data_IF_528519955949
#
_entry.id   IF_528519955949
#
_cell.length_a   1.000
_cell.length_b   1.000
_cell.length_c   1.000
_cell.angle_alpha   90.00
_cell.angle_beta   90.00
_cell.angle_gamma   90.00
#
_symmetry.space_group_name_H-M   'P 1'
#
loop_
_entity.id
_entity.type
_entity.pdbx_description
1 polymer ?
#
# COMPACT_ATOMS: atom_id res chain seq x y z
N UNK A 1 -29.04 -43.14 34.12
CA UNK A 1 -29.84 -43.23 32.76
C UNK A 1 -29.52 -42.01 32.04
N UNK A 2 -28.05 -42.30 31.09
CA UNK A 2 -27.96 -40.84 30.28
C UNK A 2 -29.28 -41.23 28.78
N UNK A 3 -29.25 -39.94 28.78
CA UNK A 3 -30.50 -39.27 27.73
C UNK A 3 -29.81 -40.16 26.47
N UNK A 4 -30.79 -39.89 25.78
CA UNK A 4 -30.37 -40.71 24.23
C UNK A 4 -30.20 -39.47 23.13
N UNK A 5 -29.78 -38.33 23.51
CA UNK A 5 -28.78 -37.10 23.37
C UNK A 5 -27.15 -37.15 23.46
N UNK A 6 -26.97 -37.90 24.45
CA UNK A 6 -25.59 -38.01 25.06
C UNK A 6 -25.08 -38.83 23.76
N UNK A 7 -25.57 -39.73 23.32
CA UNK A 7 -25.03 -41.17 22.90
C UNK A 7 -25.08 -40.75 21.63
N UNK A 8 -26.13 -39.69 21.24
CA UNK A 8 -25.43 -39.38 19.61
C UNK A 8 -24.52 -38.44 19.49
N UNK A 9 -24.11 -37.61 20.42
CA UNK A 9 -22.70 -36.54 20.32
C UNK A 9 -21.70 -37.47 20.59
N UNK A 10 -21.41 -38.75 21.11
CA UNK A 10 -20.53 -39.59 21.14
C UNK A 10 -20.23 -39.90 19.56
N UNK A 11 -21.17 -40.64 19.19
CA UNK A 11 -21.02 -41.06 18.05
C UNK A 11 -20.78 -40.24 16.96
N UNK A 12 -21.20 -38.90 17.08
CA UNK A 12 -20.47 -38.06 15.82
C UNK A 12 -19.08 -38.18 16.02
N UNK A 13 -18.59 -37.74 17.74
CA UNK A 13 -17.52 -37.32 17.91
C UNK A 13 -16.44 -38.58 17.27
N UNK A 14 -16.98 -39.75 17.39
CA UNK A 14 -16.10 -41.09 17.13
C UNK A 14 -16.12 -41.27 15.66
N UNK A 15 -16.84 -40.45 14.89
CA UNK A 15 -17.02 -41.32 13.09
C UNK A 15 -16.28 -39.70 12.92
N UNK A 16 -16.13 -38.64 13.34
CA UNK A 16 -15.39 -37.71 12.68
C UNK A 16 -13.75 -37.75 12.96
N UNK A 17 -13.27 -38.62 13.97
CA UNK A 17 -12.16 -39.17 14.80
C UNK A 17 -11.41 -40.18 13.83
N UNK A 18 -12.64 -40.68 13.40
CA UNK A 18 -11.98 -42.13 12.53
C UNK A 18 -11.86 -41.78 10.84
N UNK A 19 -12.68 -40.28 10.09
CA UNK A 19 -12.34 -40.08 8.94
C UNK A 19 -10.96 -39.09 9.09
N UNK A 20 -10.53 -38.20 9.90
CA UNK A 20 -9.39 -37.59 10.20
C UNK A 20 -8.32 -38.06 10.36
N UNK A 21 -8.27 -39.98 11.19
CA UNK A 21 -6.90 -40.89 10.92
C UNK A 21 -6.95 -41.21 9.73
N UNK A 22 -8.10 -41.64 9.04
CA UNK A 22 -7.85 -41.99 7.31
C UNK A 22 -7.22 -41.45 6.44
N UNK A 23 -7.31 -39.85 6.34
CA UNK A 23 -6.69 -39.22 5.64
C UNK A 23 -5.08 -39.12 6.22
N UNK A 24 -4.24 -39.16 7.34
CA UNK A 24 -3.40 -39.17 7.70
C UNK A 24 -2.36 -40.51 7.27
N UNK A 25 -2.67 -41.04 7.14
CA UNK A 25 -1.93 -42.59 6.24
C UNK A 25 -1.91 -43.02 4.81
N UNK A 26 -2.00 -42.14 3.91
CA UNK A 26 -1.74 -41.82 2.48
C UNK A 26 -0.88 -41.29 1.94
N UNK A 27 0.32 -41.19 2.35
CA UNK A 27 1.11 -40.10 2.12
C UNK A 27 2.79 -40.00 2.43
N UNK A 28 3.42 -41.09 2.11
CA UNK A 28 4.83 -41.55 2.33
C UNK A 28 4.93 -42.71 1.18
N UNK A 29 4.96 -42.51 0.13
CA UNK A 29 5.79 -44.06 -0.95
C UNK A 29 7.20 -43.09 -1.25
N UNK A 30 8.33 -43.03 -1.28
CA UNK A 30 9.46 -42.86 -1.88
C UNK A 30 9.56 -44.13 -3.22
N UNK A 31 10.23 -43.36 -4.05
CA UNK A 31 10.85 -44.33 -4.68
C UNK A 31 12.33 -43.74 -5.30
N UNK A 32 13.23 -44.99 -5.61
CA UNK A 32 14.65 -45.12 -5.17
C UNK A 32 15.18 -44.31 -6.71
N UNK A 33 15.82 -43.35 -6.63
CA UNK A 33 16.95 -42.55 -7.82
C UNK A 33 17.78 -43.87 -8.17
N UNK A 34 18.13 -44.00 -9.13
CA UNK A 34 19.61 -45.43 -9.16
C UNK A 34 20.11 -43.89 -10.08
N UNK A 35 21.59 -44.41 -10.47
CA UNK A 35 22.64 -43.86 -10.94
C UNK A 35 22.79 -44.27 -11.99
N UNK A 36 22.51 -44.23 -13.57
CA UNK A 36 23.51 -44.61 -14.47
C UNK A 36 24.03 -43.47 -15.15
N UNK A 37 25.35 -43.36 -15.79
CA UNK A 37 26.00 -42.59 -16.46
C UNK A 37 25.80 -43.07 -18.00
N UNK A 38 25.70 -41.37 -18.76
CA UNK A 38 26.30 -41.78 -20.43
C UNK A 38 26.85 -40.50 -20.60
N UNK A 39 27.95 -40.47 -21.44
CA UNK A 39 28.49 -39.53 -22.11
C UNK A 39 27.35 -39.09 -23.42
N UNK A 40 27.39 -38.27 -24.25
CA UNK A 40 27.30 -38.04 -25.61
C UNK A 40 28.10 -36.76 -25.96
N UNK A 41 28.83 -36.55 -26.48
CA UNK A 41 28.93 -35.21 -27.76
C UNK A 41 28.24 -34.84 -28.70
N UNK A 42 27.66 -33.42 -28.90
CA UNK A 42 26.90 -33.27 -29.72
C UNK A 42 26.69 -31.97 -30.59
N UNK A 43 27.52 -31.37 -30.75
CA UNK A 43 27.61 -30.18 -32.09
C UNK A 43 26.71 -28.45 -31.77
N UNK A 44 27.18 -27.74 -31.52
CA UNK A 44 26.47 -26.37 -31.32
C UNK A 44 26.24 -26.34 -33.07
N UNK A 45 24.89 -25.77 -33.54
CA UNK A 45 24.22 -25.33 -34.53
C UNK A 45 23.65 -24.07 -34.39
N UNK A 46 24.20 -22.68 -34.86
CA UNK A 46 23.51 -21.41 -34.98
C UNK A 46 22.77 -21.76 -36.10
N UNK A 47 21.02 -21.42 -35.47
CA UNK A 47 20.75 -20.79 -37.18
C UNK A 47 19.85 -19.80 -36.52
N UNK A 48 19.75 -18.26 -37.06
CA UNK A 48 19.23 -17.66 -37.13
C UNK A 48 17.31 -18.09 -37.42
N UNK A 49 16.14 -16.92 -37.75
CA UNK A 49 15.65 -16.87 -38.01
C UNK A 49 14.12 -16.66 -37.66
N UNK A 50 13.46 -15.99 -37.29
CA UNK A 50 12.82 -14.96 -38.27
C UNK A 50 11.14 -14.94 -37.77
N UNK A 51 10.89 -13.72 -38.12
CA UNK A 51 9.03 -13.55 -37.46
C UNK A 51 8.12 -14.33 -37.57
N UNK A 52 7.13 -14.38 -35.99
CA UNK A 52 6.32 -15.24 -36.01
C UNK A 52 5.28 -14.25 -35.49
N UNK A 53 4.08 -13.56 -36.32
CA UNK A 53 3.16 -12.76 -36.12
C UNK A 53 1.84 -14.18 -35.67
N UNK A 54 1.73 -13.93 -34.37
CA UNK A 54 -0.01 -15.00 -34.12
C UNK A 54 -0.67 -14.12 -33.11
N UNK A 55 -1.72 -14.09 -34.64
CA UNK A 55 -2.96 -13.32 -34.10
C UNK A 55 -3.52 -14.39 -32.91
N UNK A 56 -4.42 -14.15 -31.69
CA UNK A 56 -4.97 -14.77 -31.16
C UNK A 56 -6.63 -15.09 -31.89
N UNK A 57 -7.16 -16.15 -31.88
CA UNK A 57 -8.71 -16.54 -31.70
C UNK A 57 -9.29 -16.44 -31.09
N UNK A 58 -10.83 -15.74 -30.80
CA UNK A 58 -11.88 -15.25 -29.65
C UNK A 58 -12.24 -16.29 -29.97
N UNK A 59 -12.52 -17.41 -28.82
CA UNK A 59 -13.60 -18.08 -28.75
C UNK A 59 -14.73 -17.60 -27.79
N UNK A 60 -15.88 -17.52 -28.00
CA UNK A 60 -17.24 -17.46 -27.91
C UNK A 60 -17.55 -18.51 -27.26
N UNK A 61 -18.12 -18.91 -26.35
CA UNK A 61 -18.71 -19.62 -25.63
C UNK A 61 -19.89 -19.39 -25.14
N UNK A 62 -21.07 -20.07 -25.86
CA UNK A 62 -22.38 -19.94 -25.34
C UNK A 62 -22.15 -20.89 -23.81
N UNK A 63 -23.30 -19.89 -22.97
CA UNK A 63 -23.96 -20.96 -21.59
C UNK A 63 -25.37 -20.82 -21.41
N UNK A 64 -26.24 -21.88 -21.62
CA UNK A 64 -27.51 -22.21 -21.18
C UNK A 64 -28.14 -21.31 -20.38
N UNK A 65 -29.12 -20.52 -20.31
CA UNK A 65 -30.57 -20.32 -19.08
C UNK A 65 -31.02 -21.26 -19.20
N UNK A 66 -30.67 -21.49 -17.58
CA UNK A 66 -31.49 -22.70 -16.41
C UNK A 66 -31.91 -21.23 -15.67
N UNK A 67 -33.27 -21.12 -15.75
CA UNK A 67 -34.54 -20.13 -14.64
C UNK A 67 -34.52 -21.13 -13.88
N UNK A 68 -34.19 -20.86 -12.47
CA UNK A 68 -34.60 -21.26 -11.30
C UNK A 68 -35.80 -20.40 -10.57
N UNK A 69 -36.86 -20.57 -10.12
CA UNK A 69 -38.23 -20.25 -9.48
C UNK A 69 -37.76 -19.75 -8.42
N UNK A 70 -37.79 -18.26 -7.70
CA UNK A 70 -37.93 -18.42 -6.40
C UNK A 70 -39.27 -18.42 -5.63
N UNK A 71 -39.17 -19.45 -4.38
CA UNK A 71 -40.27 -19.15 -3.61
C UNK A 71 -40.15 -18.02 -2.08
N UNK A 72 -41.41 -17.08 -2.13
CA UNK A 72 -41.51 -16.34 -0.96
C UNK A 72 -40.14 -17.17 0.23
N UNK A 73 -39.81 -16.19 1.14
CA UNK A 73 -39.03 -16.66 2.55
C UNK A 73 -40.10 -16.78 3.27
N UNK A 74 -40.36 -17.83 4.46
CA UNK A 74 -40.86 -18.17 5.44
C UNK A 74 -40.82 -17.17 6.55
N UNK A 75 -41.81 -17.33 7.76
CA UNK A 75 -41.94 -16.12 8.48
C UNK A 75 -40.84 -16.13 9.84
N UNK A 76 -39.78 -17.22 9.78
CA UNK A 76 -38.77 -16.83 10.55
C UNK A 76 -37.87 -15.28 10.14
N UNK A 77 -38.04 -15.43 9.30
CA UNK A 77 -36.73 -13.71 8.57
C UNK A 77 -37.55 -12.46 8.60
N UNK A 78 -38.95 -12.61 9.21
CA UNK A 78 -39.18 -11.12 9.67
C UNK A 78 -38.68 -11.01 11.33
N UNK A 79 -39.12 -12.00 12.12
CA UNK A 79 -38.98 -11.69 13.44
C UNK A 79 -37.12 -11.32 13.70
N UNK A 80 -36.45 -11.77 12.85
CA UNK A 80 -34.85 -11.56 13.33
C UNK A 80 -34.65 -10.04 12.38
N UNK A 81 -35.18 -10.10 11.56
CA UNK A 81 -35.51 -8.44 10.71
C UNK A 81 -35.57 -7.10 12.17
N UNK A 82 -36.87 -7.62 13.17
CA UNK A 82 -37.30 -6.83 13.86
C UNK A 82 -37.12 -6.57 15.39
N UNK A 83 -36.22 -7.75 15.53
CA UNK A 83 -35.08 -7.91 16.44
C UNK A 83 -34.23 -6.38 16.30
N UNK A 84 -33.16 -6.66 15.60
CA UNK A 84 -32.28 -6.09 15.01
C UNK A 84 -32.49 -4.41 15.09
N UNK A 85 -33.89 -4.10 14.49
CA UNK A 85 -34.53 -2.66 14.63
C UNK A 85 -34.19 -2.11 16.00
N UNK A 86 -34.93 -3.45 16.64
CA UNK A 86 -34.94 -2.31 17.89
C UNK A 86 -33.89 -2.20 18.98
N UNK A 87 -32.40 -3.24 18.49
CA UNK A 87 -30.71 -2.94 18.96
C UNK A 87 -30.33 -1.18 17.96
N UNK A 88 -30.93 -1.42 17.27
CA UNK A 88 -30.14 -0.08 16.21
C UNK A 88 -30.71 1.39 17.60
N UNK A 89 -31.97 1.03 17.83
CA UNK A 89 -32.92 2.48 18.57
C UNK A 89 -31.99 2.48 19.82
N UNK A 90 -32.06 1.41 20.36
CA UNK A 90 -31.28 1.20 21.47
C UNK A 90 -29.84 1.54 21.76
N UNK A 91 -28.97 1.67 21.05
CA UNK A 91 -27.69 2.67 20.60
C UNK A 91 -27.40 4.12 20.57
N UNK A 92 -27.88 4.17 19.81
CA UNK A 92 -28.36 5.97 19.25
C UNK A 92 -28.96 6.43 20.79
N UNK A 93 -29.47 6.42 21.67
CA UNK A 93 -29.72 6.78 23.20
C UNK A 93 -28.52 6.70 24.22
N UNK A 94 -27.48 6.45 24.03
CA UNK A 94 -26.26 6.07 25.25
C UNK A 94 -25.24 7.18 25.24
N UNK A 95 -25.13 8.13 23.90
CA UNK A 95 -23.99 8.86 24.19
C UNK A 95 -24.74 10.46 23.60
N UNK A 96 -25.12 11.09 25.08
CA UNK A 96 -24.92 12.14 25.74
C UNK A 96 -24.52 12.33 27.19
N UNK A 97 -23.06 12.91 27.36
CA UNK A 97 -23.40 14.26 28.27
C UNK A 97 -22.65 15.24 28.17
N UNK A 98 -23.31 16.90 28.07
CA UNK A 98 -22.79 17.60 28.82
C UNK A 98 -21.65 18.27 28.03
N UNK A 99 -21.88 19.86 27.88
CA UNK A 99 -20.96 21.08 27.92
C UNK A 99 -21.34 22.24 26.43
N UNK A 100 -22.81 22.38 26.37
CA UNK A 100 -22.58 23.73 25.80
C UNK A 100 -22.86 24.75 26.46
N UNK A 101 -22.34 25.87 26.60
CA UNK A 101 -22.42 27.25 26.73
C UNK A 101 -21.20 27.67 26.80
N UNK A 102 -20.56 28.41 25.65
CA UNK A 102 -20.02 29.39 25.43
C UNK A 102 -20.24 30.52 24.20
N UNK A 103 -21.00 31.78 24.00
CA UNK A 103 -21.49 32.59 23.48
C UNK A 103 -20.34 33.33 22.51
N UNK A 104 -21.21 33.23 21.36
CA UNK A 104 -19.98 33.98 20.60
C UNK A 104 -20.54 35.78 20.38
N UNK A 105 -19.20 35.71 20.47
CA UNK A 105 -18.67 37.43 20.30
C UNK A 105 -17.35 37.60 19.60
N UNK A 106 -16.59 38.12 18.56
CA UNK A 106 -15.90 38.86 17.83
C UNK A 106 -14.54 38.80 17.19
N UNK A 107 -14.71 39.45 16.51
CA UNK A 107 -13.59 39.98 15.70
C UNK A 107 -11.95 39.41 15.51
N UNK A 108 -11.72 38.85 14.09
CA UNK A 108 -10.68 37.79 13.80
C UNK A 108 -9.80 38.89 14.13
N UNK A 109 -8.94 38.87 14.65
CA UNK A 109 -7.30 39.44 14.55
C UNK A 109 -6.91 38.38 13.15
N UNK A 110 -5.84 39.02 12.29
CA UNK A 110 -5.05 38.79 11.26
C UNK A 110 -4.02 37.33 12.53
N UNK A 111 -3.92 36.33 11.83
CA UNK A 111 -2.93 35.06 12.59
C UNK A 111 -1.69 35.47 11.92
N UNK A 112 -0.99 35.84 12.75
CA UNK A 112 0.62 35.30 12.57
C UNK A 112 1.15 34.53 11.14
N UNK A 113 1.73 35.16 10.59
CA UNK A 113 2.01 33.87 9.61
C UNK A 113 2.96 33.14 9.92
N UNK A 114 2.42 31.77 10.07
CA UNK A 114 3.45 30.71 10.46
C UNK A 114 5.14 30.58 9.68
N UNK A 115 5.85 30.60 10.05
CA UNK A 115 6.86 30.18 9.43
C UNK A 115 7.19 29.02 8.41
N UNK A 116 7.17 29.25 7.12
CA UNK A 116 7.33 28.38 6.15
C UNK A 116 8.44 27.94 6.05
N UNK A 117 8.54 26.98 6.75
CA UNK A 117 9.71 25.89 6.51
C UNK A 117 9.26 25.15 5.51
N UNK A 118 9.75 26.35 3.99
CA UNK A 118 10.02 25.06 2.85
C UNK A 118 11.19 24.31 3.05
N UNK A 119 10.84 23.52 3.32
CA UNK A 119 11.51 22.17 3.13
C UNK A 119 11.75 22.16 1.40
N UNK A 120 12.32 22.94 0.73
CA UNK A 120 12.99 22.87 -0.25
C UNK A 120 13.63 21.59 -0.74
N UNK A 121 13.39 20.71 -1.56
CA UNK A 121 14.02 19.68 -1.66
C UNK A 121 14.63 20.73 -3.11
N UNK A 122 16.28 21.15 -2.59
CA UNK A 122 16.30 22.26 -3.78
C UNK A 122 16.24 21.38 -4.91
N UNK A 123 15.38 22.01 -5.81
CA UNK A 123 15.53 21.63 -7.12
C UNK A 123 16.53 22.66 -8.14
N UNK A 124 17.46 22.81 -7.67
CA UNK A 124 18.45 23.43 -7.86
C UNK A 124 19.23 22.74 -9.15
N UNK A 125 18.84 22.24 -10.03
CA UNK A 125 19.40 21.38 -10.55
C UNK A 125 21.04 21.11 -11.25
N UNK A 126 21.34 21.96 -11.49
CA UNK A 126 22.63 22.88 -11.85
C UNK A 126 23.91 22.33 -11.37
N UNK A 127 23.83 22.00 -10.04
CA UNK A 127 24.77 21.15 -8.87
C UNK A 127 24.21 20.17 -8.07
N UNK A 128 23.56 19.35 -8.28
CA UNK A 128 22.58 18.49 -7.61
C UNK A 128 23.47 17.54 -6.68
N UNK A 129 23.94 18.04 -5.15
CA UNK A 129 23.84 16.91 -3.97
C UNK A 129 23.12 16.48 -3.90
N UNK A 130 23.03 14.85 -4.24
CA UNK A 130 21.63 13.72 -3.71
C UNK A 130 21.49 13.94 -2.29
N UNK A 131 20.12 14.60 -2.15
CA UNK A 131 19.76 15.29 -0.76
C UNK A 131 19.60 13.27 0.14
N UNK A 132 19.74 12.31 -0.82
CA UNK A 132 19.17 10.87 -0.24
C UNK A 132 20.59 10.20 -0.36
N UNK A 133 20.61 8.88 0.06
CA UNK A 133 22.13 7.99 -0.18
C UNK A 133 21.48 6.67 -0.68
N UNK A 134 21.61 6.29 -1.62
CA UNK A 134 21.67 4.39 -2.36
C UNK A 134 22.71 4.17 -1.40
N UNK A 135 22.08 2.36 -1.85
CA UNK A 135 23.26 1.38 -1.65
C UNK A 135 22.27 0.28 -1.46
N UNK A 136 23.67 -1.10 -1.47
CA UNK A 136 22.76 -2.12 -0.84
C UNK A 136 22.98 -2.91 0.42
N UNK A 137 22.00 -3.61 1.14
CA UNK A 137 22.03 -3.93 2.19
C UNK A 137 21.50 -5.78 1.78
N UNK A 138 22.40 -6.55 1.95
CA UNK A 138 22.27 -8.22 1.89
C UNK A 138 21.43 -8.34 0.24
N UNK A 139 22.08 -7.94 -0.59
CA UNK A 139 21.26 -8.14 -2.01
C UNK A 139 20.74 -7.07 -2.03
N UNK A 140 19.86 -6.09 -1.14
CA UNK A 140 18.36 -5.42 -1.17
C UNK A 140 18.75 -4.07 -1.43
N UNK A 141 18.71 -3.63 -2.68
CA UNK A 141 18.69 -2.22 -3.09
C UNK A 141 17.89 -1.34 -2.33
N UNK A 142 18.76 -0.71 -1.26
CA UNK A 142 18.05 0.60 -0.62
C UNK A 142 18.02 2.03 -1.02
N UNK A 143 17.44 2.64 -0.30
CA UNK A 143 17.66 4.51 -0.40
C UNK A 143 17.65 4.65 1.23
N UNK A 144 17.89 5.85 1.47
CA UNK A 144 17.53 6.08 2.70
C UNK A 144 18.27 7.83 2.61
N UNK A 145 17.54 8.67 3.87
CA UNK A 145 17.57 10.07 4.13
C UNK A 145 17.32 9.95 5.52
N UNK A 146 18.69 10.71 6.49
CA UNK A 146 18.96 11.09 7.52
C UNK A 146 19.38 12.15 7.83
N UNK A 147 18.96 13.67 7.87
CA UNK A 147 19.74 14.62 7.91
C UNK A 147 19.94 15.00 9.56
N UNK A 148 19.37 13.76 10.48
CA UNK A 148 19.09 14.26 11.62
C UNK A 148 20.38 13.75 12.24
N UNK A 149 20.80 13.96 13.71
CA UNK A 149 21.86 13.64 14.04
C UNK A 149 20.71 12.52 15.70
N UNK A 150 21.10 11.28 16.04
CA UNK A 150 20.62 10.82 16.68
C UNK A 150 19.37 11.23 18.00
N UNK A 151 20.17 12.19 18.61
CA UNK A 151 19.21 12.65 19.80
C UNK A 151 18.40 13.77 19.21
N UNK A 152 18.31 13.79 17.90
CA UNK A 152 17.07 14.67 17.49
C UNK A 152 15.73 13.68 16.54
N UNK A 153 16.17 12.40 16.21
CA UNK A 153 15.62 11.39 15.54
C UNK A 153 14.68 11.07 16.68
N UNK A 154 13.16 11.25 15.79
CA UNK A 154 11.88 10.55 16.61
C UNK A 154 11.77 9.24 15.96
N UNK A 155 12.34 8.42 15.40
CA UNK A 155 12.04 7.22 14.62
C UNK A 155 11.98 7.30 13.37
N UNK A 156 12.22 5.52 12.93
CA UNK A 156 12.27 5.57 11.30
C UNK A 156 11.10 5.29 10.58
N UNK A 157 11.13 6.30 9.45
CA UNK A 157 9.77 6.09 8.42
C UNK A 157 10.37 4.88 7.05
N UNK A 158 9.63 3.46 7.46
CA UNK A 158 10.05 2.14 6.79
C UNK A 158 9.19 2.15 5.62
N UNK A 159 9.46 2.57 4.22
CA UNK A 159 8.76 2.86 3.13
C UNK A 159 9.10 1.99 2.19
N UNK A 160 7.84 1.42 1.99
CA UNK A 160 7.32 0.29 1.15
C UNK A 160 6.91 0.59 -0.67
N UNK A 161 7.25 0.93 -1.52
CA UNK A 161 6.69 0.98 -2.80
C UNK A 161 5.69 -0.04 -3.44
N UNK A 162 5.12 1.10 -4.47
CA UNK A 162 4.06 -0.07 -5.42
C UNK A 162 4.13 -0.47 -6.69
N UNK A 163 3.78 -1.04 -7.45
CA UNK A 163 4.22 -1.80 -8.23
C UNK A 163 4.89 -1.43 -9.21
N UNK A 164 5.82 -1.91 -10.15
CA UNK A 164 6.84 -0.94 -11.13
C UNK A 164 7.65 0.29 -10.35
N UNK A 165 8.00 -0.03 -9.66
CA UNK A 165 8.61 1.52 -8.44
C UNK A 165 9.76 0.63 -7.96
N UNK A 166 10.57 1.71 -7.43
CA UNK A 166 11.68 1.13 -6.19
C UNK A 166 12.06 1.68 -5.53
N UNK A 167 12.90 1.36 -4.43
CA UNK A 167 13.54 2.59 -3.45
C UNK A 167 13.54 4.01 -3.67
N UNK A 168 14.38 3.93 -4.83
CA UNK A 168 15.12 5.70 -5.21
C UNK A 168 13.68 6.38 -5.19
N UNK A 169 12.22 5.78 -5.54
CA UNK A 169 11.59 6.63 -6.58
C UNK A 169 10.85 7.46 -5.33
N UNK A 170 11.16 6.97 -4.06
CA UNK A 170 10.66 7.84 -2.60
C UNK A 170 11.26 9.30 -2.75
N UNK A 171 12.48 9.59 -3.50
CA UNK A 171 13.06 10.73 -3.37
C UNK A 171 13.25 11.25 -4.41
N UNK A 172 12.23 10.38 -5.58
CA UNK A 172 12.58 10.84 -7.28
C UNK A 172 11.22 11.18 -7.49
N UNK A 173 10.34 10.55 -7.60
CA UNK A 173 9.01 11.01 -7.65
C UNK A 173 7.96 11.94 -7.13
N UNK A 174 6.90 12.74 -7.91
CA UNK A 174 6.49 13.59 -7.55
C UNK A 174 6.05 13.82 -5.64
N UNK A 175 5.08 12.71 -5.75
CA UNK A 175 3.88 12.37 -4.38
C UNK A 175 4.77 11.33 -3.65
N UNK A 176 5.60 10.61 -3.88
CA UNK A 176 6.34 9.93 -2.77
C UNK A 176 7.91 11.00 -2.36
N UNK A 177 8.21 11.99 -2.92
CA UNK A 177 9.12 13.25 -2.12
C UNK A 177 8.47 13.79 -1.13
N UNK A 178 7.02 14.27 -2.07
CA UNK A 178 5.93 14.92 -0.63
C UNK A 178 5.66 14.07 0.62
N UNK A 179 5.52 12.99 0.38
CA UNK A 179 4.84 11.94 1.03
C UNK A 179 6.49 11.78 2.50
N UNK A 180 7.24 12.02 1.71
CA UNK A 180 9.06 11.67 2.44
C UNK A 180 9.00 13.05 2.86
N UNK A 181 8.89 14.16 2.15
CA UNK A 181 9.21 15.47 2.82
C UNK A 181 8.33 15.73 4.45
N UNK A 182 7.30 15.35 4.50
CA UNK A 182 6.43 15.64 5.30
C UNK A 182 7.01 14.56 6.88
N UNK A 183 7.21 13.22 6.27
CA UNK A 183 7.74 12.80 7.20
C UNK A 183 9.43 13.38 7.85
N UNK A 184 9.86 13.77 6.83
CA UNK A 184 11.33 14.08 7.09
C UNK A 184 10.97 15.50 8.44
N UNK A 185 9.98 16.03 8.01
CA UNK A 185 9.46 17.45 9.20
C UNK A 185 9.12 17.07 10.42
N UNK A 186 8.55 15.49 10.16
CA UNK A 186 8.32 15.06 11.87
C UNK A 186 9.74 14.66 12.22
N UNK A 187 10.89 14.79 11.53
CA UNK A 187 11.94 14.13 12.53
C UNK A 187 12.43 12.88 12.41
N UNK A 188 11.43 12.22 11.39
CA UNK A 188 11.73 10.67 11.06
C UNK A 188 12.86 10.37 10.08
N UNK A 189 13.83 9.60 10.36
CA UNK A 189 14.75 8.83 9.30
C UNK A 189 14.14 8.11 8.28
N UNK A 190 14.52 8.04 7.20
CA UNK A 190 13.79 7.54 5.96
C UNK A 190 14.83 6.49 5.48
N UNK A 191 14.14 5.20 5.34
CA UNK A 191 14.59 3.69 4.45
C UNK A 191 13.32 3.39 3.76
N UNK A 192 13.84 3.40 2.62
CA UNK A 192 12.99 2.87 1.78
C UNK A 192 13.42 1.46 1.01
N UNK A 193 13.09 0.43 0.72
CA UNK A 193 13.06 -0.96 0.24
C UNK A 193 12.77 -1.71 -1.05
N UNK A 194 13.65 -2.04 -1.90
CA UNK A 194 12.85 -2.57 -3.00
C UNK A 194 12.66 -3.93 -3.23
N UNK A 195 11.71 -4.29 -3.73
CA UNK A 195 10.54 -5.58 -3.92
C UNK A 195 11.67 -6.58 -4.47
N UNK A 196 12.06 -7.86 -4.38
CA UNK A 196 12.71 -9.04 -4.81
C UNK A 196 12.21 -8.95 -6.60
N UNK A 197 10.96 -9.02 -7.04
CA UNK A 197 10.68 -9.16 -7.94
C UNK A 197 10.58 -7.96 -8.85
N UNK A 198 11.43 -7.68 -9.45
CA UNK A 198 11.95 -7.11 -10.54
C UNK A 198 11.93 -6.84 -11.91
N UNK A 199 11.01 -7.90 -12.52
CA UNK A 199 9.91 -7.85 -13.75
C UNK A 199 8.39 -7.20 -13.45
N UNK A 200 7.78 -7.14 -12.33
CA UNK A 200 6.95 -6.72 -11.92
C UNK A 200 6.96 -5.22 -11.09
N UNK A 201 8.37 -5.40 -10.45
CA UNK A 201 8.67 -4.52 -9.64
C UNK A 201 7.51 -4.75 -7.84
N UNK A 202 6.54 -5.20 -7.81
CA UNK A 202 5.50 -5.71 -6.90
C UNK A 202 6.34 -6.60 -5.96
N UNK A 203 5.47 -6.22 -4.62
CA UNK A 203 6.21 -7.33 -3.70
C UNK A 203 5.13 -8.59 -3.21
N UNK A 204 5.93 -9.85 -2.94
CA UNK A 204 4.78 -11.03 -2.47
C UNK A 204 3.94 -10.94 -1.25
N UNK A 205 2.81 -11.44 -1.79
CA UNK A 205 1.39 -11.50 -0.76
C UNK A 205 1.70 -12.28 -0.16
N UNK A 206 2.32 -13.39 -0.40
CA UNK A 206 2.28 -14.74 0.14
C UNK A 206 2.26 -14.49 2.05
N UNK A 207 1.51 -15.48 2.84
CA UNK A 207 1.20 -15.46 3.87
C UNK A 207 1.25 -16.72 4.57
N UNK A 208 1.60 -17.13 5.30
CA UNK A 208 2.28 -16.61 6.65
C UNK A 208 3.73 -15.70 6.39
N UNK A 209 3.72 -14.98 7.27
CA UNK A 209 5.13 -13.62 6.94
C UNK A 209 6.58 -14.53 6.94
N UNK A 210 6.68 -16.00 7.69
CA UNK A 210 8.02 -16.84 7.63
C UNK A 210 8.19 -17.35 6.10
N UNK A 211 6.41 -17.44 5.08
CA UNK A 211 6.89 -17.87 3.98
C UNK A 211 7.17 -16.83 3.20
N UNK A 212 7.26 -15.50 3.81
CA UNK A 212 7.47 -14.66 2.72
C UNK A 212 8.71 -13.25 2.47
N UNK A 213 9.16 -14.41 1.13
CA UNK A 213 10.68 -13.84 1.03
C UNK A 213 10.74 -12.14 1.58
N UNK A 214 10.00 -11.63 0.26
CA UNK A 214 10.12 -9.78 0.82
C UNK A 214 10.15 -9.71 2.42
N UNK A 215 9.29 -10.03 3.05
CA UNK A 215 9.19 -9.44 4.39
C UNK A 215 10.63 -10.10 5.09
N UNK A 216 11.48 -10.91 4.92
CA UNK A 216 12.28 -11.98 5.31
C UNK A 216 13.23 -10.58 5.27
N UNK A 217 13.41 -10.45 3.51
CA UNK A 217 14.30 -9.07 3.44
C UNK A 217 14.21 -7.92 4.02
N UNK A 218 13.11 -7.22 3.85
CA UNK A 218 12.92 -6.21 4.53
C UNK A 218 13.27 -5.95 6.15
N UNK A 219 12.90 -7.02 6.70
CA UNK A 219 13.21 -7.33 8.37
C UNK A 219 14.62 -7.14 8.49
N UNK A 220 15.80 -7.70 8.00
CA UNK A 220 17.24 -7.86 7.64
C UNK A 220 17.78 -6.93 7.41
N UNK A 221 16.79 -6.20 5.97
CA UNK A 221 17.80 -5.07 6.10
C UNK A 221 17.52 -3.68 7.17
N UNK A 222 16.33 -3.97 7.10
CA UNK A 222 15.85 -3.22 8.39
C UNK A 222 16.77 -2.86 9.66
N UNK A 223 17.13 -3.85 10.02
CA UNK A 223 17.78 -4.72 11.18
C UNK A 223 18.99 -3.89 10.80
N UNK A 224 20.02 -4.84 9.53
CA UNK A 224 21.08 -4.12 9.46
C UNK A 224 21.36 -2.55 9.28
N UNK A 225 20.39 -2.24 8.60
CA UNK A 225 20.55 -0.50 8.24
C UNK A 225 20.66 0.79 9.89
N UNK A 226 19.62 -0.14 10.68
CA UNK A 226 19.92 0.70 11.60
C UNK A 226 20.93 0.59 12.56
N UNK A 227 22.13 -0.77 12.65
CA UNK A 227 22.71 -0.60 13.28
C UNK A 227 23.97 0.03 12.33
N UNK A 228 23.81 -0.20 11.57
CA UNK A 228 25.27 1.04 10.24
C UNK A 228 24.79 2.12 10.33
N UNK A 229 23.54 2.74 11.08
CA UNK A 229 23.57 3.88 10.94
C UNK A 229 23.43 4.18 12.73
N UNK A 230 23.74 3.79 13.50
CA UNK A 230 23.88 3.86 14.93
C UNK A 230 22.32 4.38 15.47
N UNK A 231 21.36 3.81 14.76
CA UNK A 231 19.87 4.14 15.08
C UNK A 231 19.71 3.11 16.37
N UNK A 232 18.98 3.07 17.61
CA UNK A 232 18.76 2.55 18.44
C UNK A 232 17.77 1.56 18.48
N UNK A 233 17.78 0.44 18.67
CA UNK A 233 16.64 -0.83 17.97
C UNK A 233 15.54 -0.27 19.05
N UNK A 234 15.36 0.36 19.85
CA UNK A 234 14.18 1.26 20.47
C UNK A 234 13.75 2.00 19.60
N UNK A 235 13.96 2.75 18.68
CA UNK A 235 13.48 3.62 18.21
C UNK A 235 12.04 3.13 17.21
N UNK A 236 11.22 3.72 16.90
CA UNK A 236 10.12 3.38 17.27
C UNK A 236 9.56 3.56 15.20
N UNK A 237 9.63 2.57 14.94
CA UNK A 237 9.15 2.21 13.29
C UNK A 237 7.66 2.96 12.84
N UNK A 238 7.77 3.72 11.85
CA UNK A 238 6.45 4.02 11.09
C UNK A 238 6.59 3.79 9.80
N UNK A 239 5.49 2.94 9.37
CA UNK A 239 5.49 2.16 7.99
C UNK A 239 5.02 2.90 7.23
N UNK A 240 5.30 2.94 5.70
CA UNK A 240 4.25 3.43 5.14
C UNK A 240 3.64 2.67 3.36
N UNK A 241 3.17 2.06 2.94
CA UNK A 241 3.19 1.29 2.23
C UNK A 241 2.35 1.23 1.09
N UNK A 242 2.73 1.30 -0.12
CA UNK A 242 1.17 1.65 -1.12
C UNK A 242 0.78 0.30 -1.72
N UNK A 243 -0.32 0.17 -2.21
CA UNK A 243 -0.85 -0.96 -3.21
C UNK A 243 0.15 -2.19 -2.70
N UNK A 244 0.54 -2.91 -3.77
CA UNK A 244 1.13 -3.73 -3.65
C UNK A 244 1.99 -4.19 -2.32
N UNK A 245 2.59 -2.90 -2.32
CA UNK A 245 3.05 -2.67 -0.84
C UNK A 245 3.01 -2.71 0.36
N UNK A 246 1.47 -1.53 0.29
CA UNK A 246 0.79 -2.02 1.31
C UNK A 246 0.03 -3.40 2.10
N UNK A 247 -0.04 -4.02 0.86
CA UNK A 247 -0.44 -5.47 1.34
C UNK A 247 0.68 -6.13 1.84
N UNK A 248 1.90 -6.20 1.51
CA UNK A 248 3.28 -6.91 2.19
C UNK A 248 2.96 -6.21 3.33
N UNK A 249 3.14 -4.68 3.78
CA UNK A 249 3.21 -4.53 5.16
C UNK A 249 2.36 -4.77 6.03
N UNK A 250 1.23 -5.06 5.50
CA UNK A 250 0.43 -5.50 6.49
C UNK A 250 0.70 -6.94 6.92
N UNK A 251 1.27 -7.36 6.10
CA UNK A 251 1.37 -9.30 6.27
C UNK A 251 2.86 -9.04 7.05
N UNK A 252 4.04 -8.02 6.85
CA UNK A 252 5.25 -7.73 7.88
C UNK A 252 4.63 -7.21 9.14
N UNK A 253 3.61 -7.02 9.46
CA UNK A 253 3.49 -6.22 10.78
C UNK A 253 2.48 -7.11 11.56
N UNK A 254 1.88 -8.37 10.85
CA UNK A 254 2.32 -9.48 11.41
C UNK A 254 2.96 -10.31 12.12
N UNK A 255 4.37 -10.12 11.81
CA UNK A 255 5.36 -10.60 12.08
C UNK A 255 5.78 -10.23 13.84
N UNK A 256 6.08 -11.24 14.72
CA UNK A 256 6.57 -10.43 16.08
C UNK A 256 7.97 -10.42 16.02
N UNK A 257 8.62 -10.13 15.23
CA UNK A 257 10.35 -9.94 14.95
C UNK A 257 10.15 -8.53 14.45
N UNK A 258 9.56 -8.03 14.40
CA UNK A 258 9.27 -6.29 14.20
C UNK A 258 8.73 -5.37 15.30
N UNK A 259 9.01 -5.57 16.63
CA UNK A 259 8.33 -5.17 17.89
C UNK A 259 8.29 -3.53 18.17
N UNK A 260 9.03 -3.08 17.33
CA UNK A 260 9.61 -1.50 16.84
C UNK A 260 8.46 -0.63 16.26
N UNK A 261 7.58 -1.52 15.37
CA UNK A 261 6.55 -0.67 14.15
C UNK A 261 5.61 -0.91 15.58
N UNK A 262 5.25 0.51 15.44
CA UNK A 262 4.21 1.10 16.20
C UNK A 262 2.96 1.77 15.35
N UNK A 263 3.29 1.68 14.41
CA UNK A 263 1.95 2.83 13.61
C UNK A 263 2.70 2.45 11.89
N UNK A 264 1.54 2.58 11.17
CA UNK A 264 1.72 1.96 9.39
C UNK A 264 0.37 2.70 8.57
N UNK A 265 0.61 3.15 7.80
CA UNK A 265 -0.02 4.23 6.75
C UNK A 265 -0.38 2.57 5.48
N UNK A 266 -1.58 2.59 5.20
CA UNK A 266 -1.92 1.24 3.70
C UNK A 266 -2.66 2.49 2.78
N UNK A 267 -1.79 2.86 1.98
CA UNK A 267 -2.01 3.65 0.64
C UNK A 267 -2.93 2.72 -0.20
N UNK A 268 -3.81 3.43 -0.67
CA UNK A 268 -4.47 2.82 -1.93
C UNK A 268 -4.25 0.88 -1.36
N UNK A 269 -4.67 0.61 -0.67
CA UNK A 269 -4.87 -0.86 0.02
C UNK A 269 -5.58 -1.10 0.68
N UNK A 270 -6.45 -2.14 1.07
CA UNK A 270 -7.16 -2.55 2.07
C UNK A 270 -6.18 -3.65 2.87
N UNK A 271 -4.98 -4.12 2.27
CA UNK A 271 -3.92 -4.66 2.86
C UNK A 271 -4.13 -6.09 2.64
N UNK A 272 -3.32 -7.13 3.20
CA UNK A 272 -3.76 -9.07 3.32
C UNK A 272 -4.80 -9.13 3.70
N UNK A 273 -5.85 -9.55 3.87
CA UNK A 273 -7.37 -9.63 4.64
C UNK A 273 -6.73 -11.16 5.83
N UNK A 274 -5.92 -12.04 5.01
CA UNK A 274 -5.19 -13.23 5.99
C UNK A 274 -4.30 -12.59 7.26
N UNK A 275 -3.54 -11.55 6.78
CA UNK A 275 -2.67 -10.62 7.94
C UNK A 275 -3.77 -10.05 9.07
N UNK A 276 -4.64 -8.95 8.60
CA UNK A 276 -5.30 -8.52 9.28
C UNK A 276 -6.36 -9.43 9.88
N UNK A 277 -7.15 -10.63 9.79
CA UNK A 277 -7.68 -11.41 10.36
C UNK A 277 -7.17 -12.23 11.17
N UNK A 278 -5.67 -12.08 11.68
CA UNK A 278 -4.79 -12.80 12.53
C UNK A 278 -4.21 -11.96 13.50
N UNK A 279 -4.41 -10.54 12.94
CA UNK A 279 -3.62 -9.78 13.39
C UNK A 279 -4.18 -9.89 15.44
N UNK A 280 -2.97 -9.31 16.02
CA UNK A 280 -2.78 -9.44 17.62
C UNK A 280 -2.88 -7.71 18.27
N UNK A 281 -2.62 -7.99 19.47
CA UNK A 281 -2.71 -7.08 20.44
C UNK A 281 -1.68 -5.92 20.43
N UNK A 282 -0.60 -6.64 19.89
CA UNK A 282 0.99 -6.01 19.35
C UNK A 282 1.02 -5.73 17.84
N UNK A 283 -0.20 -5.88 17.20
CA UNK A 283 0.22 -5.36 15.57
C UNK A 283 -0.37 -3.99 15.66
N UNK A 284 0.50 -3.12 14.83
CA UNK A 284 0.56 -1.89 14.24
C UNK A 284 -0.75 -0.92 14.44
N UNK A 285 -1.06 0.34 14.95
CA UNK A 285 -2.02 1.20 14.27
C UNK A 285 -1.99 1.50 13.10
N UNK A 286 -2.79 1.12 12.69
CA UNK A 286 -3.25 1.16 10.94
C UNK A 286 -3.91 1.99 10.85
N UNK A 287 -4.09 3.09 9.70
CA UNK A 287 -4.20 3.97 8.85
C UNK A 287 -4.37 3.55 7.69
N UNK A 288 -5.67 3.21 6.99
CA UNK A 288 -6.38 2.91 6.02
C UNK A 288 -6.23 4.13 5.14
N UNK A 289 -5.94 4.68 3.82
CA UNK A 289 -5.81 5.86 3.00
C UNK A 289 -6.02 5.48 1.74
N UNK A 290 -7.29 5.91 1.49
CA UNK A 290 -8.05 5.67 -0.03
C UNK A 290 -8.22 6.49 -0.67
N UNK A 291 -7.94 6.28 -1.64
CA UNK A 291 -8.79 7.67 -3.39
C UNK A 291 -10.17 7.14 -2.96
N UNK A 292 -10.82 8.73 -3.29
CA UNK A 292 -12.40 8.66 -3.53
C UNK A 292 -12.68 7.86 -4.51
N UNK A 293 -11.86 7.95 -6.15
CA UNK A 293 -12.07 7.00 -7.16
C UNK A 293 -11.80 5.49 -7.45
N UNK A 294 -10.82 4.79 -6.57
CA UNK A 294 -10.48 3.73 -6.54
C UNK A 294 -11.60 2.73 -6.02
N UNK A 295 -12.14 2.05 -7.11
CA UNK A 295 -13.28 1.75 -6.99
C UNK A 295 -13.16 -0.02 -6.70
N UNK A 296 -12.14 -0.39 -7.18
CA UNK A 296 -11.45 -1.44 -7.64
C UNK A 296 -10.66 -2.50 -6.47
N UNK A 297 -9.41 -1.86 -6.29
CA UNK A 297 -8.59 -2.28 -5.04
C UNK A 297 -8.74 -2.00 -3.80
N UNK A 298 -8.97 -0.78 -3.39
CA UNK A 298 -9.42 -0.37 -2.26
C UNK A 298 -10.80 0.51 -2.08
N UNK A 299 -11.40 -0.15 -2.69
CA UNK A 299 -12.86 -0.13 -2.53
C UNK A 299 -13.51 0.53 -0.79
N UNK A 300 -14.38 1.68 -0.89
CA UNK A 300 -15.17 1.69 0.61
C UNK A 300 -15.56 0.73 1.69
N UNK A 301 -16.00 -0.47 0.99
CA UNK A 301 -16.49 -1.84 1.48
C UNK A 301 -14.99 -2.42 1.80
N UNK A 302 -14.02 -2.63 0.88
CA UNK A 302 -12.74 -3.52 1.18
C UNK A 302 -11.95 -2.55 2.71
N UNK A 303 -12.11 -1.23 2.62
CA UNK A 303 -11.68 -0.79 3.91
C UNK A 303 -12.44 -0.89 5.00
N UNK A 304 -13.45 -0.80 4.94
CA UNK A 304 -14.49 -0.95 5.79
C UNK A 304 -14.19 -2.57 6.69
N UNK A 305 -14.57 -3.67 5.83
CA UNK A 305 -13.91 -4.73 6.34
C UNK A 305 -12.76 -4.71 6.85
N UNK A 306 -11.61 -4.10 6.43
CA UNK A 306 -10.25 -4.51 6.60
C UNK A 306 -10.37 -3.91 7.86
N UNK A 307 -10.79 -2.55 8.46
CA UNK A 307 -11.04 -1.89 9.39
C UNK A 307 -11.38 -2.65 10.82
N UNK A 308 -12.82 -2.96 10.26
CA UNK A 308 -13.37 -4.26 11.01
C UNK A 308 -12.55 -5.31 11.96
N UNK A 309 -12.01 -5.68 10.43
CA UNK A 309 -10.96 -7.00 10.94
C UNK A 309 -9.78 -6.74 12.26
N UNK A 310 -9.47 -5.56 12.15
CA UNK A 310 -8.03 -4.73 13.56
C UNK A 310 -9.15 -4.61 14.46
N UNK A 311 -10.50 -3.86 14.26
CA UNK A 311 -11.18 -3.60 15.25
C UNK A 311 -11.47 -4.33 16.49
N UNK A 312 -12.20 -5.96 15.68
CA UNK A 312 -11.76 -6.99 16.54
C UNK A 312 -11.10 -7.66 17.15
N UNK A 313 -9.66 -7.29 16.81
CA UNK A 313 -8.70 -7.61 17.23
C UNK A 313 -7.74 -6.50 18.65
N UNK A 314 -9.11 -6.00 18.66
CA UNK A 314 -8.46 -4.72 19.61
C UNK A 314 -6.87 -4.34 19.38
N UNK A 315 -7.20 -3.56 17.61
CA UNK A 315 -5.60 -2.95 17.46
C UNK A 315 -5.91 -1.47 18.26
N UNK A 316 -4.94 -1.50 18.51
CA UNK A 316 -5.04 0.45 19.80
C UNK A 316 -5.39 1.34 18.92
N UNK A 317 -5.27 1.69 17.45
CA UNK A 317 -5.84 2.85 16.65
C UNK A 317 -5.95 2.26 15.23
N UNK A 318 -6.92 2.39 15.14
CA UNK A 318 -7.55 2.02 13.41
C UNK A 318 -8.37 3.16 12.95
N UNK A 319 -7.85 3.53 11.97
CA UNK A 319 -8.06 5.42 11.32
C UNK A 319 -8.42 5.04 9.52
N UNK A 320 -8.94 5.75 8.80
CA UNK A 320 -9.30 5.73 7.43
C UNK A 320 -9.20 7.50 7.49
N UNK A 321 -8.80 7.42 6.05
CA UNK A 321 -8.45 8.75 5.16
C UNK A 321 -8.86 8.69 4.40
N UNK A 322 -9.66 9.46 3.51
CA UNK A 322 -9.81 9.84 2.11
C UNK A 322 -9.64 10.94 1.57
N UNK A 323 -9.38 10.45 0.53
CA UNK A 323 -8.04 11.39 -0.37
C UNK A 323 -8.91 11.79 -1.34
N UNK A 324 -9.06 12.95 -1.89
CA UNK A 324 -9.94 13.62 -2.56
C UNK A 324 -9.24 13.63 -4.37
N UNK A 325 -10.03 13.62 -5.37
CA UNK A 325 -9.52 13.44 -6.49
C UNK A 325 -8.65 14.40 -6.82
N UNK A 326 -7.33 14.63 -7.43
CA UNK A 326 -6.94 15.85 -7.61
C UNK A 326 -7.13 16.32 -9.11
N UNK A 327 -7.84 17.82 -8.84
CA UNK A 327 -8.07 18.64 -10.13
C UNK A 327 -7.02 19.19 -11.09
N UNK A 328 -7.25 18.57 -12.04
CA UNK A 328 -5.75 19.28 -13.50
C UNK A 328 -6.36 20.73 -13.38
N UNK A 329 -4.94 21.30 -13.31
CA UNK A 329 -5.28 22.74 -13.39
C UNK A 329 -3.98 23.21 -14.09
N UNK A 330 -3.74 24.63 -14.99
CA UNK A 330 -2.59 24.51 -15.24
C UNK A 330 -1.72 24.54 -14.81
N UNK A 331 -1.62 25.05 -13.66
CA UNK A 331 -0.27 24.33 -13.06
C UNK A 331 -0.22 23.35 -12.25
N UNK A 332 -0.96 22.61 -12.13
CA UNK A 332 -0.96 21.54 -11.44
C UNK A 332 0.31 20.36 -11.50
N UNK A 333 0.71 20.34 -13.02
CA UNK A 333 2.00 19.41 -13.26
C UNK A 333 3.22 20.32 -12.44
N UNK A 334 3.82 21.65 -12.52
CA UNK A 334 4.41 22.89 -11.93
C UNK A 334 4.68 22.17 -10.69
N UNK A 335 3.30 22.77 -9.82
CA UNK A 335 3.51 22.52 -8.26
C UNK A 335 3.90 21.09 -7.74
N UNK A 336 3.58 19.89 -8.53
CA UNK A 336 3.85 18.74 -8.10
C UNK A 336 5.34 18.63 -8.63
N UNK A 337 6.06 19.15 -9.51
CA UNK A 337 7.14 18.91 -9.85
C UNK A 337 7.88 20.02 -10.75
N UNK A 338 8.52 20.59 -9.70
CA UNK A 338 8.89 21.86 -9.90
C UNK A 338 9.79 22.03 -11.15
N UNK A 339 9.97 20.94 -11.87
CA UNK A 339 11.49 20.44 -13.01
C UNK A 339 10.06 20.81 -14.18
N UNK A 340 8.99 20.85 -13.95
CA UNK A 340 8.29 20.79 -15.11
C UNK A 340 7.52 22.69 -14.98
N UNK A 341 8.14 23.48 -15.86
CA UNK A 341 8.29 24.95 -15.89
C UNK A 341 6.43 25.13 -16.03
N UNK A 342 6.13 26.65 -15.15
CA UNK A 342 4.61 27.03 -15.57
C UNK A 342 4.08 26.81 -16.68
N UNK A 343 5.09 26.67 -18.01
CA UNK A 343 4.74 27.53 -19.14
C UNK A 343 4.85 25.76 -19.91
N UNK A 344 5.24 24.53 -19.51
CA UNK A 344 5.31 23.37 -19.86
C UNK A 344 3.90 22.97 -19.16
N UNK A 345 3.87 23.02 -18.06
CA UNK A 345 2.19 22.52 -17.56
C UNK A 345 1.22 23.45 -17.73
N UNK A 346 1.11 24.36 -18.15
CA UNK A 346 0.05 25.01 -18.96
C UNK A 346 -0.30 24.45 -20.27
N UNK A 347 0.37 24.23 -21.15
CA UNK A 347 1.23 23.89 -22.42
C UNK A 347 -0.10 22.28 -22.38
N UNK A 348 0.53 21.73 -21.20
CA UNK A 348 0.08 19.93 -21.05
C UNK A 348 -1.97 20.60 -20.76
N UNK A 349 -2.02 21.21 -19.71
CA UNK A 349 -3.50 21.23 -19.14
C UNK A 349 -4.16 21.85 -20.74
N UNK A 350 -4.07 23.03 -21.54
CA UNK A 350 -4.70 23.15 -22.49
C UNK A 350 -4.70 21.72 -23.56
N UNK A 351 -3.21 20.88 -23.84
CA UNK A 351 -4.13 19.96 -24.54
C UNK A 351 -5.01 18.71 -23.89
N UNK A 352 -4.55 18.70 -22.68
CA UNK A 352 -5.66 17.67 -22.18
C UNK A 352 -7.25 18.47 -21.94
N UNK A 353 -7.72 19.60 -21.58
CA UNK A 353 -8.60 19.71 -21.98
C UNK A 353 -9.76 19.95 -23.13
N UNK A 354 -9.00 20.00 -24.03
CA UNK A 354 -9.12 19.95 -25.89
C UNK A 354 -10.09 17.99 -26.21
N UNK A 355 -10.28 17.29 -24.77
CA UNK A 355 -10.53 16.02 -24.73
C UNK A 355 -9.77 15.17 -25.23
N UNK A 356 -8.36 15.70 -24.91
CA UNK A 356 -7.25 14.98 -25.33
C UNK A 356 -6.70 14.38 -24.36
N UNK A 357 -7.09 13.98 -23.13
CA UNK A 357 -6.73 13.47 -21.63
C UNK A 357 -5.43 11.98 -21.72
N UNK A 358 -6.38 11.00 -23.00
CA UNK A 358 -5.74 9.94 -22.66
C UNK A 358 -4.46 10.06 -24.03
N UNK A 359 -4.14 11.07 -24.54
CA UNK A 359 -3.00 11.95 -25.82
C UNK A 359 -2.18 12.60 -24.90
N UNK A 360 -2.01 12.93 -23.51
CA UNK A 360 -0.99 13.46 -22.42
C UNK A 360 0.39 13.41 -23.00
N UNK A 361 0.37 11.95 -22.95
CA UNK A 361 1.42 11.32 -23.20
C UNK A 361 2.21 11.38 -25.16
N UNK A 362 1.08 11.41 -25.67
CA UNK A 362 1.35 11.52 -26.90
C UNK A 362 1.64 12.42 -27.51
N UNK A 363 0.88 13.90 -26.72
CA UNK A 363 1.33 15.84 -27.15
C UNK A 363 2.31 15.60 -26.20
N UNK A 364 2.77 15.11 -25.20
CA UNK A 364 4.42 15.11 -25.01
C UNK A 364 5.69 14.73 -25.62
N UNK A 365 5.10 13.55 -26.59
CA UNK A 365 6.09 13.01 -27.01
C UNK A 365 5.80 13.62 -28.45
N UNK A 366 4.65 14.23 -29.39
CA UNK A 366 4.56 14.96 -30.74
C UNK A 366 4.93 15.97 -30.45
N UNK A 367 4.99 16.95 -29.30
CA UNK A 367 5.28 18.34 -29.11
C UNK A 367 6.76 18.43 -29.93
N UNK A 368 6.57 19.70 -31.08
CA UNK A 368 7.49 20.31 -31.78
C UNK A 368 8.24 21.23 -31.02
N UNK A 369 7.87 21.88 -29.28
CA UNK A 369 8.34 22.79 -28.73
C UNK A 369 9.73 21.85 -27.83
N UNK A 370 11.04 22.29 -27.95
CA UNK A 370 12.42 21.68 -27.93
C UNK A 370 12.31 21.50 -26.29
N UNK A 371 11.56 22.25 -25.56
CA UNK A 371 11.86 22.03 -24.12
C UNK A 371 10.87 20.89 -23.47
N UNK A 372 9.87 21.19 -24.25
CA UNK A 372 8.97 19.99 -23.90
C UNK A 372 9.71 18.74 -24.20
N UNK A 373 10.21 18.81 -25.91
CA UNK A 373 11.33 17.05 -26.25
C UNK A 373 12.51 16.98 -25.04
N UNK A 374 12.95 17.85 -24.76
CA UNK A 374 14.14 18.12 -23.89
C UNK A 374 13.85 17.51 -22.28
N UNK A 375 12.33 17.83 -21.74
CA UNK A 375 12.26 17.60 -20.92
C UNK A 375 11.96 16.12 -20.91
N UNK A 376 11.24 15.44 -21.80
CA UNK A 376 10.29 14.25 -21.82
C UNK A 376 11.15 12.85 -22.12
N UNK A 377 12.73 13.83 -23.12
CA UNK A 377 13.82 12.54 -23.11
C UNK A 377 14.51 12.38 -21.67
N UNK A 378 14.38 12.67 -20.42
CA UNK A 378 14.48 12.20 -19.15
C UNK A 378 13.73 11.01 -18.92
N UNK A 379 14.21 10.03 -18.39
CA UNK A 379 13.03 8.85 -17.69
C UNK A 379 12.77 9.14 -17.22
N UNK A 380 13.44 10.01 -16.12
CA UNK A 380 12.70 10.89 -14.76
C UNK A 380 11.95 11.66 -14.79
N UNK A 381 12.48 12.92 -15.57
CA UNK A 381 11.10 14.01 -15.77
C UNK A 381 9.37 12.80 -16.51
N UNK A 382 10.10 12.03 -17.21
CA UNK A 382 8.72 11.20 -17.88
C UNK A 382 7.91 10.63 -17.20
N UNK A 383 8.80 9.60 -15.84
CA UNK A 383 8.18 8.90 -14.62
C UNK A 383 7.44 9.94 -13.66
N UNK A 384 7.79 11.48 -13.71
CA UNK A 384 7.28 12.16 -12.60
C UNK A 384 5.93 12.44 -13.42
N UNK A 385 6.04 12.96 -14.68
CA UNK A 385 4.57 13.51 -15.42
C UNK A 385 3.46 12.89 -15.44
N UNK A 386 3.78 11.04 -15.78
CA UNK A 386 3.11 9.94 -15.88
C UNK A 386 2.37 9.99 -14.39
N UNK A 387 3.51 9.60 -13.27
CA UNK A 387 2.69 9.95 -11.86
C UNK A 387 1.39 10.98 -11.72
N UNK A 388 2.19 11.65 -11.68
CA UNK A 388 0.98 13.53 -11.66
C UNK A 388 -0.20 13.27 -12.06
N UNK A 389 -0.43 12.34 -13.81
CA UNK A 389 -0.94 12.92 -14.72
C UNK A 389 -2.31 11.46 -13.73
N UNK A 390 -1.28 10.28 -13.74
CA UNK A 390 -2.23 9.75 -13.05
C UNK A 390 -3.19 9.59 -11.49
N UNK A 391 -2.80 10.46 -10.86
CA UNK A 391 -2.97 11.08 -9.43
C UNK A 391 -4.31 11.69 -10.12
N UNK A 392 -3.91 12.77 -11.25
CA UNK A 392 -5.02 13.44 -11.82
C UNK A 392 -6.43 13.11 -12.59
N UNK A 393 -5.92 11.80 -12.95
CA UNK A 393 -7.28 10.91 -13.45
C UNK A 393 -7.37 10.49 -12.52
N UNK A 394 -7.45 10.44 -10.95
CA UNK A 394 -8.18 9.20 -9.93
C UNK A 394 -7.79 8.20 -10.63
N UNK A 395 -6.64 7.20 -11.26
CA UNK A 395 -6.37 5.91 -11.14
C UNK A 395 -5.63 5.34 -10.13
N UNK A 396 -4.99 4.08 -9.47
CA UNK A 396 -4.84 3.67 -8.88
C UNK A 396 -3.20 3.92 -8.77
N UNK A 397 -3.06 5.13 -8.00
CA UNK A 397 -1.62 5.91 -8.12
C UNK A 397 -1.85 6.93 -6.79
N UNK A 398 -0.63 6.50 -5.83
CA UNK A 398 -0.21 7.15 -4.92
C UNK A 398 -0.84 8.94 -4.70
N UNK A 399 -1.24 9.34 -3.83
CA UNK A 399 -0.90 10.82 -3.88
C UNK A 399 -0.38 11.41 -2.59
N UNK A 400 -0.31 12.48 -2.57
CA UNK A 400 0.57 13.31 -1.48
C UNK A 400 -0.22 14.55 -0.70
N UNK A 401 -1.88 14.67 -1.33
CA UNK A 401 -2.36 15.68 -0.76
C UNK A 401 -2.81 15.90 1.33
N UNK A 402 -2.59 14.42 1.05
CA UNK A 402 -3.18 14.15 2.89
C UNK A 402 -1.78 13.98 3.32
N UNK A 403 -0.34 14.10 2.98
CA UNK A 403 0.50 13.79 3.36
C UNK A 403 0.56 13.97 4.82
N UNK A 404 0.34 15.14 4.74
CA UNK A 404 1.20 16.12 6.29
C UNK A 404 -0.04 15.23 7.12
N UNK A 405 -1.13 15.06 7.06
CA UNK A 405 -2.50 14.56 8.24
C UNK A 405 -1.70 12.90 8.38
N UNK A 406 -1.52 12.53 7.50
CA UNK A 406 -1.11 11.27 7.04
C UNK A 406 0.40 10.79 8.68
N UNK A 407 1.15 11.81 8.44
CA UNK A 407 2.78 11.82 8.96
C UNK A 407 2.35 12.08 10.77
N UNK A 408 1.20 13.31 10.77
CA UNK A 408 0.65 13.64 12.06
C UNK A 408 0.02 12.34 12.23
N UNK A 409 -0.69 11.58 11.95
CA UNK A 409 -1.49 10.28 12.42
C UNK A 409 -0.72 9.25 13.02
N UNK A 410 0.20 9.42 11.74
CA UNK A 410 1.48 8.68 12.29
C UNK A 410 1.90 8.19 13.68
N UNK A 411 2.92 9.55 13.87
CA UNK A 411 3.35 10.40 15.11
C UNK A 411 2.47 10.22 16.46
N UNK A 412 1.16 10.29 16.43
CA UNK A 412 0.02 10.32 16.84
C UNK A 412 0.06 8.94 17.91
N UNK A 413 0.92 7.62 16.87
CA UNK A 413 0.27 6.51 17.69
C UNK A 413 1.07 6.40 18.70
N UNK A 414 2.40 7.11 18.81
CA UNK A 414 3.36 6.59 20.29
C UNK A 414 2.97 6.96 21.45
N UNK A 415 1.27 7.42 21.65
CA UNK A 415 0.29 7.51 22.82
C UNK A 415 -0.37 6.47 23.02
N UNK A 416 0.07 5.22 22.20
CA UNK A 416 -0.92 3.89 22.25
C UNK A 416 0.29 2.92 22.08
N UNK A 417 1.35 3.31 22.03
CA UNK A 417 2.53 1.86 22.03
C UNK A 417 3.08 2.35 23.51
#
# INVERSE_FOLDING_TARGET
MASREHLQIILLFGICALILGLTFRLGNNQLPVTASSERHHGKIRNLNSENEQDSFPTAMSESETTSFSTQPPTSAALTVSRFLRKLDLWFQGFWSPLGRHYLSTDTSPSLPSRPRFELVFDVDSSKDKKTYQTGEINGINVAFHNPFPARRLRGIALLIHGCRQQASDWFQLPEHRHIAAHLLRKRLALLAVTSSNRVTGCWSTRYPHWENEDVSRVMIATKRWRVDRTIPSTAPIYAVGISSGATMLSILSSSNEMPSMVGQALYISPGSQRALNNATKSYPSTLFVRLTTDRHYASASAIALARRALLTRNVPMVGELTMPKVQLMPTTLHHREPRISAEISRKIFEAATHGQYHKIEHAMKTSSDEEIVAFWRSRDSRRAAVQVMRVVQGLHEVSAVCAEKVADWLIATERYS
#
